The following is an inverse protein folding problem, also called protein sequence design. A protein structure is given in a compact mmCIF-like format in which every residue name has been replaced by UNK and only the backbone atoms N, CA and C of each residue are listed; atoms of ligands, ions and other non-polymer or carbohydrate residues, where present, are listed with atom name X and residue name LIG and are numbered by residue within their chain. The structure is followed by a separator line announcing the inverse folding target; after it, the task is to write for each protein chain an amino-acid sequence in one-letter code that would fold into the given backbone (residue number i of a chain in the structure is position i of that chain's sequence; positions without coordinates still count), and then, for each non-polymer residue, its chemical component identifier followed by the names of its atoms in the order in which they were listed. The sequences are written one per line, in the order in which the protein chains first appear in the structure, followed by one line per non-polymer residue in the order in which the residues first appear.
data_IF_306423319695
#
_entry.id   IF_306423319695
#
_cell.length_a   1.000
_cell.length_b   1.000
_cell.length_c   1.000
_cell.angle_alpha   90.00
_cell.angle_beta   90.00
_cell.angle_gamma   90.00
#
_symmetry.space_group_name_H-M   'P 1'
#
loop_
_entity.id
_entity.type
_entity.pdbx_description
1 polymer ?
#
# COMPACT_ATOMS: atom_id res chain seq x y z
N UNK A 1 -30.61 36.57 -11.90
CA UNK A 1 -31.24 35.19 -12.42
C UNK A 1 -31.03 34.58 -13.66
N UNK A 2 -31.38 35.57 -14.61
CA UNK A 2 -31.33 35.51 -16.43
C UNK A 2 -29.75 35.24 -16.72
N UNK A 3 -29.28 36.00 -16.03
CA UNK A 3 -27.67 35.93 -16.16
C UNK A 3 -27.32 34.31 -15.12
N UNK A 4 -27.64 34.55 -14.81
CA UNK A 4 -27.26 33.54 -14.10
C UNK A 4 -27.60 31.61 -14.41
N UNK A 5 -28.43 31.64 -15.19
CA UNK A 5 -29.00 30.78 -15.87
C UNK A 5 -28.18 30.11 -17.17
N UNK A 6 -27.93 31.43 -18.06
CA UNK A 6 -27.47 31.21 -19.25
C UNK A 6 -25.71 31.41 -18.90
N UNK A 7 -25.33 31.59 -18.18
CA UNK A 7 -23.79 31.35 -17.48
C UNK A 7 -23.88 29.41 -16.98
N UNK A 8 -24.73 29.07 -16.76
CA UNK A 8 -24.97 27.65 -16.62
C UNK A 8 -25.23 26.86 -18.09
N UNK A 9 -25.78 27.38 -18.78
CA UNK A 9 -25.67 26.78 -20.48
C UNK A 9 -24.59 27.07 -20.84
N UNK A 10 -23.56 27.94 -20.86
CA UNK A 10 -22.17 28.30 -21.51
C UNK A 10 -21.45 27.30 -20.56
N UNK A 11 -21.72 26.80 -19.29
CA UNK A 11 -20.33 25.75 -18.66
C UNK A 11 -20.75 24.51 -18.91
N UNK A 12 -22.34 24.53 -18.82
CA UNK A 12 -22.16 22.73 -19.99
C UNK A 12 -21.41 23.03 -21.39
N UNK A 13 -21.26 23.86 -21.91
CA UNK A 13 -20.65 23.79 -23.50
C UNK A 13 -19.41 23.98 -23.63
N UNK A 14 -19.08 23.95 -22.38
CA UNK A 14 -17.43 24.09 -22.18
C UNK A 14 -16.79 25.41 -22.56
N UNK A 15 -17.40 26.56 -22.38
CA UNK A 15 -17.55 27.72 -23.22
C UNK A 15 -17.45 28.50 -21.78
N UNK A 16 -16.01 28.09 -20.78
CA UNK A 16 -15.49 28.45 -19.39
C UNK A 16 -15.22 30.00 -19.53
N UNK A 17 -15.02 30.73 -20.49
CA UNK A 17 -14.82 32.24 -20.01
C UNK A 17 -16.40 33.28 -20.33
N UNK A 18 -16.44 32.87 -21.15
CA UNK A 18 -18.53 32.74 -21.35
C UNK A 18 -19.47 32.83 -20.48
N UNK A 19 -19.23 31.80 -19.84
CA UNK A 19 -19.56 31.45 -18.51
C UNK A 19 -19.41 32.14 -17.12
N UNK A 20 -17.73 32.37 -17.19
CA UNK A 20 -17.27 33.38 -16.15
C UNK A 20 -17.99 35.06 -16.07
N UNK A 21 -17.67 35.19 -17.32
CA UNK A 21 -18.33 36.47 -17.62
C UNK A 21 -19.87 36.36 -17.42
N UNK A 22 -20.63 35.36 -17.66
CA UNK A 22 -21.97 36.02 -17.11
C UNK A 22 -22.62 35.69 -16.37
N UNK A 23 -21.43 35.17 -14.93
CA UNK A 23 -22.19 34.67 -13.63
C UNK A 23 -21.49 35.89 -12.90
N UNK A 24 -20.00 36.73 -13.43
CA UNK A 24 -19.69 37.84 -13.08
C UNK A 24 -20.99 39.26 -13.04
N UNK A 25 -21.53 39.37 -14.88
CA UNK A 25 -23.01 39.84 -14.66
C UNK A 25 -24.25 39.87 -13.84
N UNK A 26 -24.09 38.32 -13.27
CA UNK A 26 -25.46 38.10 -12.45
C UNK A 26 -24.79 38.79 -11.02
N UNK A 27 -23.63 38.32 -10.38
CA UNK A 27 -23.16 39.28 -9.57
C UNK A 27 -23.13 40.57 -9.14
N UNK A 28 -22.54 41.01 -10.30
CA UNK A 28 -23.20 42.43 -10.19
C UNK A 28 -24.62 43.53 -10.09
N UNK A 29 -25.11 41.85 -10.89
CA UNK A 29 -26.72 42.58 -10.82
C UNK A 29 -27.14 42.22 -9.10
N UNK A 30 -27.13 41.39 -8.32
CA UNK A 30 -27.13 40.58 -7.54
C UNK A 30 -26.05 40.54 -6.65
N UNK A 31 -25.19 40.94 -5.33
CA UNK A 31 -24.27 40.76 -5.09
C UNK A 31 -24.41 39.82 -3.77
N UNK A 32 -25.74 39.25 -3.66
CA UNK A 32 -25.64 38.32 -2.98
C UNK A 32 -26.57 36.81 -3.02
N UNK A 33 -26.23 37.12 -4.74
CA UNK A 33 -26.56 35.55 -5.17
C UNK A 33 -25.97 34.53 -5.13
N UNK A 34 -25.81 33.73 -4.04
CA UNK A 34 -25.00 33.05 -3.49
C UNK A 34 -24.63 31.90 -4.77
N UNK A 35 -25.69 31.11 -5.30
CA UNK A 35 -25.21 30.24 -6.09
C UNK A 35 -24.45 30.25 -7.55
N UNK A 36 -24.30 31.94 -7.79
CA UNK A 36 -23.59 32.53 -8.62
C UNK A 36 -21.98 32.12 -8.46
N UNK A 37 -21.94 32.97 -7.02
CA UNK A 37 -20.36 32.32 -6.82
C UNK A 37 -19.93 31.21 -6.35
N UNK A 38 -20.88 30.41 -5.79
CA UNK A 38 -20.43 28.68 -6.24
C UNK A 38 -20.28 28.21 -8.18
N UNK A 39 -21.02 28.69 -8.55
CA UNK A 39 -20.77 27.89 -9.81
C UNK A 39 -19.92 28.66 -10.60
N UNK A 40 -19.35 30.30 -10.30
CA UNK A 40 -18.28 30.59 -10.87
C UNK A 40 -17.06 30.29 -10.60
N UNK A 41 -17.10 29.80 -9.18
CA UNK A 41 -16.17 28.91 -8.85
C UNK A 41 -15.61 28.06 -9.10
N UNK A 42 -16.56 26.79 -9.81
CA UNK A 42 -16.68 25.95 -10.29
C UNK A 42 -16.22 26.30 -12.07
N UNK A 43 -16.96 27.04 -12.46
CA UNK A 43 -16.21 27.62 -13.84
C UNK A 43 -14.77 28.20 -13.86
N UNK A 44 -14.29 28.73 -13.14
CA UNK A 44 -12.83 29.44 -12.85
C UNK A 44 -11.63 28.04 -12.43
N UNK A 45 -12.17 27.21 -11.38
CA UNK A 45 -11.26 25.56 -11.08
C UNK A 45 -10.96 25.17 -12.60
N UNK A 46 -12.48 24.51 -13.17
CA UNK A 46 -12.32 24.33 -14.86
C UNK A 46 -11.15 24.68 -15.55
N UNK A 47 -11.50 26.26 -15.84
CA UNK A 47 -10.29 26.91 -16.55
C UNK A 47 -9.04 26.83 -15.54
N UNK A 48 -8.88 26.63 -14.88
CA UNK A 48 -7.33 26.25 -13.96
C UNK A 48 -7.17 27.61 -13.20
N UNK A 49 -8.20 28.79 -13.11
CA UNK A 49 -8.17 29.74 -12.34
C UNK A 49 -8.08 29.58 -10.77
N UNK A 50 -7.50 29.05 -10.20
CA UNK A 50 -7.77 28.18 -8.93
C UNK A 50 -7.79 29.12 -7.93
N UNK A 51 -6.78 30.36 -7.83
CA UNK A 51 -6.91 31.25 -6.81
C UNK A 51 -8.46 31.78 -6.81
N UNK A 52 -8.62 32.37 -7.92
CA UNK A 52 -10.13 32.68 -8.18
C UNK A 52 -11.19 32.06 -7.66
N UNK A 53 -11.16 31.00 -7.97
CA UNK A 53 -12.29 29.97 -7.66
C UNK A 53 -12.19 29.84 -6.08
N UNK A 54 -11.11 29.33 -5.57
CA UNK A 54 -10.97 29.85 -4.02
C UNK A 54 -11.89 31.47 -3.42
N UNK A 55 -11.54 32.37 -3.54
CA UNK A 55 -12.25 33.75 -3.90
C UNK A 55 -13.65 33.89 -3.83
N UNK A 56 -14.10 33.25 -4.61
CA UNK A 56 -15.72 33.02 -5.07
C UNK A 56 -15.99 32.08 -3.97
N UNK A 57 -15.31 30.58 -3.66
CA UNK A 57 -15.96 30.39 -2.65
C UNK A 57 -16.14 30.16 -1.24
N UNK A 58 -14.96 31.29 -0.73
CA UNK A 58 -15.02 32.21 0.26
C UNK A 58 -16.24 33.32 0.35
N UNK A 59 -16.33 33.72 -1.15
CA UNK A 59 -17.43 34.86 -0.84
C UNK A 59 -18.91 34.56 -0.91
N UNK A 60 -19.12 32.93 -1.51
CA UNK A 60 -20.19 32.56 -1.33
C UNK A 60 -20.05 31.86 0.27
N UNK A 61 -19.67 31.60 1.43
CA UNK A 61 -19.10 31.47 2.50
C UNK A 61 -19.29 32.63 3.52
N UNK A 62 -19.20 33.79 2.74
CA UNK A 62 -19.58 34.61 3.50
C UNK A 62 -21.01 35.08 3.67
N UNK A 63 -21.40 35.02 2.66
CA UNK A 63 -22.85 34.94 1.95
C UNK A 63 -23.84 33.94 2.94
N UNK A 64 -23.32 32.80 3.09
CA UNK A 64 -23.71 31.47 3.12
C UNK A 64 -23.03 30.59 3.57
N UNK A 65 -22.36 30.45 5.29
CA UNK A 65 -21.57 29.89 5.97
C UNK A 65 -21.40 28.89 5.96
N UNK A 66 -22.74 28.14 6.02
CA UNK A 66 -23.20 26.74 5.87
C UNK A 66 -23.50 26.27 4.42
N UNK A 67 -22.80 26.84 3.29
CA UNK A 67 -23.17 26.58 1.54
C UNK A 67 -22.39 25.25 1.30
N UNK A 68 -22.98 23.74 1.70
CA UNK A 68 -22.58 22.74 1.73
C UNK A 68 -21.58 21.95 0.07
N UNK A 69 -22.21 22.84 -0.91
CA UNK A 69 -20.82 22.46 -2.46
C UNK A 69 -19.74 23.38 -1.97
N UNK A 70 -19.98 24.56 -1.96
CA UNK A 70 -18.91 25.61 -2.09
C UNK A 70 -17.58 24.40 -0.49
N UNK A 71 -17.92 24.33 0.55
CA UNK A 71 -17.18 23.47 1.41
C UNK A 71 -16.59 22.39 1.08
N UNK A 72 -17.79 21.68 -0.03
CA UNK A 72 -17.04 20.71 -0.47
C UNK A 72 -15.88 20.89 -1.91
N UNK A 73 -16.00 21.96 -2.40
CA UNK A 73 -15.44 22.48 -3.59
C UNK A 73 -14.06 22.94 -3.15
N UNK A 74 -13.89 23.96 -1.50
CA UNK A 74 -12.72 23.74 -1.19
C UNK A 74 -12.09 22.86 -0.96
N UNK A 75 -12.83 21.78 0.25
CA UNK A 75 -11.72 20.25 0.43
C UNK A 75 -11.06 20.02 -0.80
N UNK A 76 -12.01 19.69 -2.02
CA UNK A 76 -11.41 19.06 -2.84
C UNK A 76 -10.22 20.07 -3.35
N UNK A 77 -10.16 21.53 -3.78
CA UNK A 77 -8.95 22.02 -4.04
C UNK A 77 -8.14 21.76 -3.18
N UNK A 78 -7.94 21.60 -1.94
CA UNK A 78 -7.19 21.27 -0.51
C UNK A 78 -6.68 20.14 -0.59
N UNK A 79 -7.47 19.31 -1.11
CA UNK A 79 -7.30 17.87 -1.62
C UNK A 79 -6.20 17.65 -2.30
N UNK A 80 -6.60 18.02 -3.74
CA UNK A 80 -5.17 18.02 -5.00
C UNK A 80 -4.06 18.77 -4.50
N UNK A 81 -4.15 19.90 -3.34
CA UNK A 81 -3.01 19.99 -2.69
C UNK A 81 -2.57 19.84 -1.69
N UNK A 82 -3.02 18.42 -1.43
CA UNK A 82 -2.50 17.19 -0.46
C UNK A 82 -2.29 18.32 0.79
N UNK A 83 -3.19 19.00 0.90
CA UNK A 83 -3.55 19.81 2.30
C UNK A 83 -4.52 18.78 3.28
N UNK A 84 -4.58 17.57 3.27
CA UNK A 84 -4.79 17.07 3.99
C UNK A 84 -5.57 16.99 4.86
N UNK A 85 -5.29 17.54 6.03
CA UNK A 85 -5.93 17.97 7.30
C UNK A 85 -7.31 19.34 7.05
N UNK A 86 -6.44 19.95 6.03
CA UNK A 86 -7.41 21.27 5.67
C UNK A 86 -8.67 20.63 4.71
N UNK A 87 -8.55 20.01 4.17
CA UNK A 87 -9.62 18.99 3.20
C UNK A 87 -10.70 18.27 4.08
N UNK A 88 -9.97 17.65 5.19
CA UNK A 88 -10.99 17.03 5.80
C UNK A 88 -11.95 18.16 6.70
N UNK A 89 -11.03 18.81 7.24
CA UNK A 89 -12.20 19.97 8.09
C UNK A 89 -13.45 20.43 6.50
N UNK A 90 -13.13 20.64 6.15
CA UNK A 90 -13.62 21.15 5.10
C UNK A 90 -15.07 20.33 4.72
N UNK A 91 -14.74 18.83 4.62
CA UNK A 91 -15.77 18.11 4.11
C UNK A 91 -16.54 17.36 5.32
N UNK A 92 -16.00 17.62 6.69
CA UNK A 92 -16.81 17.66 8.07
C UNK A 92 -17.51 18.46 7.90
N UNK A 93 -17.20 19.97 7.60
CA UNK A 93 -18.46 20.93 7.54
C UNK A 93 -19.08 20.52 6.97
N UNK A 94 -19.00 20.38 5.86
CA UNK A 94 -19.85 20.20 4.90
C UNK A 94 -21.15 18.94 5.28
N UNK A 95 -20.89 17.92 5.57
CA UNK A 95 -21.63 16.86 6.26
C UNK A 95 -22.15 17.45 7.39
N UNK A 96 -21.78 18.31 8.24
CA UNK A 96 -22.61 18.88 9.79
C UNK A 96 -23.68 19.63 9.21
N UNK A 97 -23.51 20.03 7.98
CA UNK A 97 -24.66 21.07 7.24
C UNK A 97 -26.04 20.13 6.19
N UNK A 98 -25.61 19.13 6.13
CA UNK A 98 -26.67 18.30 4.92
C UNK A 98 -26.22 16.99 5.29
N UNK A 99 -26.99 16.34 4.75
CA UNK A 99 -27.24 14.88 5.07
C UNK A 99 -27.80 14.42 3.99
N UNK A 100 -27.21 14.77 2.62
CA UNK A 100 -27.80 14.34 1.55
C UNK A 100 -26.61 14.25 0.42
N UNK A 101 -25.36 14.51 0.64
CA UNK A 101 -24.36 15.16 -0.27
C UNK A 101 -23.58 13.68 -0.27
N UNK A 102 -23.09 12.81 -0.77
CA UNK A 102 -22.51 11.71 -1.20
C UNK A 102 -20.94 12.11 -1.26
N UNK A 103 -20.79 13.38 -2.24
CA UNK A 103 -19.05 13.85 -2.13
C UNK A 103 -18.24 13.74 -1.00
N UNK A 104 -18.44 14.57 -0.46
CA UNK A 104 -18.20 14.93 0.90
C UNK A 104 -17.78 13.81 1.47
N UNK A 105 -18.68 12.74 1.83
CA UNK A 105 -18.37 11.31 2.55
C UNK A 105 -18.07 10.45 1.70
N UNK A 106 -17.39 10.44 0.47
CA UNK A 106 -17.27 9.60 -0.10
C UNK A 106 -14.85 10.16 0.08
N UNK A 107 -15.08 11.57 -0.14
CA UNK A 107 -13.69 11.86 -0.11
C UNK A 107 -13.08 12.12 1.71
N UNK A 108 -13.77 12.00 2.13
CA UNK A 108 -13.57 11.97 3.87
C UNK A 108 -13.32 10.53 4.07
N UNK A 109 -14.10 9.47 3.24
CA UNK A 109 -13.56 8.10 3.61
C UNK A 109 -12.35 7.27 3.34
N UNK A 110 -12.12 8.35 1.97
CA UNK A 110 -10.70 7.82 1.44
C UNK A 110 -9.62 8.55 2.17
N UNK A 111 -9.58 9.39 2.86
CA UNK A 111 -8.76 10.34 4.12
C UNK A 111 -8.79 9.03 5.15
N UNK A 112 -9.52 9.07 5.70
CA UNK A 112 -9.72 8.19 6.39
C UNK A 112 -8.95 6.75 5.96
N UNK A 113 -9.33 6.12 5.11
CA UNK A 113 -8.42 5.22 4.46
C UNK A 113 -6.94 5.18 4.78
N UNK A 114 -6.69 6.44 3.84
CA UNK A 114 -4.94 6.29 3.83
C UNK A 114 -4.94 6.68 5.46
N UNK A 115 -5.05 7.06 6.36
CA UNK A 115 -4.94 7.06 7.73
C UNK A 115 -4.78 6.14 8.02
N UNK A 116 -5.24 4.83 8.01
CA UNK A 116 -5.88 3.56 9.03
C UNK A 116 -6.92 3.72 9.99
N UNK A 117 -7.61 4.46 9.48
CA UNK A 117 -9.16 4.60 10.40
C UNK A 117 -10.03 4.12 9.69
N UNK A 118 -9.80 2.78 9.41
CA UNK A 118 -10.94 2.09 8.47
C UNK A 118 -12.00 2.37 9.32
N UNK A 119 -12.74 2.00 10.29
CA UNK A 119 -13.87 2.23 10.67
C UNK A 119 -14.42 3.13 10.11
N UNK A 120 -14.16 4.79 10.39
CA UNK A 120 -14.47 5.89 10.19
C UNK A 120 -14.54 5.92 9.20
N UNK A 121 -13.92 5.23 7.92
CA UNK A 121 -13.90 5.38 6.29
C UNK A 121 -15.17 4.15 5.89
N UNK A 122 -15.48 3.14 6.87
CA UNK A 122 -16.88 2.18 6.62
C UNK A 122 -18.34 2.76 6.84
N UNK A 123 -18.45 3.61 7.97
CA UNK A 123 -18.73 4.89 8.38
C UNK A 123 -19.25 5.74 7.26
N UNK A 124 -18.03 6.14 6.70
CA UNK A 124 -18.60 7.49 5.63
C UNK A 124 -19.22 6.31 4.48
N UNK A 125 -19.16 5.76 4.12
CA UNK A 125 -19.41 4.74 2.87
C UNK A 125 -20.87 3.72 3.45
N UNK A 126 -21.32 3.89 4.64
CA UNK A 126 -22.63 3.43 4.78
C UNK A 126 -23.38 4.61 5.41
N UNK A 127 -23.13 5.61 5.07
CA UNK A 127 -24.23 6.82 5.09
C UNK A 127 -24.20 7.58 3.57
N UNK A 128 -22.95 6.95 2.87
CA UNK A 128 -22.97 7.01 1.13
C UNK A 128 -24.30 6.37 0.70
N UNK A 129 -24.16 4.79 0.98
CA UNK A 129 -25.20 3.97 0.87
C UNK A 129 -26.77 4.23 1.60
N UNK A 130 -26.76 4.91 2.47
CA UNK A 130 -27.98 5.83 2.74
C UNK A 130 -28.97 6.58 2.00
N UNK A 131 -27.95 7.12 1.64
CA UNK A 131 -28.32 8.17 1.02
C UNK A 131 -28.63 7.78 -0.50
N UNK A 132 -28.03 6.90 -1.23
CA UNK A 132 -27.91 6.01 -2.50
C UNK A 132 -27.55 4.72 -2.46
N UNK A 133 -28.25 3.24 -2.07
CA UNK A 133 -28.41 2.26 -2.04
C UNK A 133 -28.13 1.38 -2.73
N UNK A 134 -28.15 2.51 -4.34
CA UNK A 134 -27.49 1.90 -5.50
C UNK A 134 -26.31 2.28 -6.40
N UNK A 135 -25.70 3.04 -5.37
CA UNK A 135 -24.44 3.44 -5.53
C UNK A 135 -23.39 1.86 -5.77
N UNK A 136 -23.00 1.81 -6.44
CA UNK A 136 -22.10 0.60 -6.87
C UNK A 136 -20.74 0.88 -6.90
N UNK A 137 -20.26 2.32 -6.92
CA UNK A 137 -18.91 2.34 -6.86
C UNK A 137 -18.61 2.73 -5.13
N UNK A 138 -19.76 3.20 -4.37
CA UNK A 138 -19.66 2.82 -2.59
C UNK A 138 -19.28 1.34 -2.38
N UNK A 139 -20.48 0.92 -2.72
CA UNK A 139 -20.58 -0.74 -2.34
C UNK A 139 -18.69 -1.17 -2.39
N UNK A 140 -18.38 -0.89 -3.98
CA UNK A 140 -16.71 -1.62 -4.03
C UNK A 140 -15.69 -0.80 -3.22
N UNK A 141 -15.79 0.35 -3.17
CA UNK A 141 -15.09 1.10 -1.95
C UNK A 141 -15.12 0.94 -0.42
N UNK A 142 -16.18 0.74 -0.27
CA UNK A 142 -16.70 -0.31 1.29
C UNK A 142 -15.96 -1.57 1.19
N UNK A 143 -16.38 -2.54 0.59
CA UNK A 143 -15.62 -3.54 0.13
C UNK A 143 -14.21 -3.38 0.11
N UNK A 144 -13.82 -2.81 -0.17
CA UNK A 144 -12.45 -2.73 -0.56
C UNK A 144 -11.49 -2.40 0.88
N UNK A 145 -12.05 -1.19 2.14
CA UNK A 145 -12.28 -1.03 3.10
C UNK A 145 -12.25 -2.12 3.70
N UNK A 146 -13.57 -3.29 3.94
CA UNK A 146 -13.89 -4.04 4.90
C UNK A 146 -12.42 -5.08 4.46
N UNK A 147 -12.17 -5.35 3.16
CA UNK A 147 -11.25 -6.32 3.00
C UNK A 147 -9.81 -6.22 3.50
N UNK A 148 -9.42 -4.38 3.24
CA UNK A 148 -8.18 -4.58 4.08
C UNK A 148 -8.04 -4.21 5.43
N UNK A 149 -9.32 -3.76 6.36
CA UNK A 149 -9.37 -4.23 7.49
C UNK A 149 -9.47 -5.40 8.00
N UNK A 150 -9.28 -6.40 7.14
CA UNK A 150 -9.68 -8.05 7.60
C UNK A 150 -11.03 -8.37 7.48
N UNK A 151 -11.91 -7.53 7.37
CA UNK A 151 -13.41 -8.27 6.93
C UNK A 151 -14.07 -8.98 5.87
N UNK A 152 -13.39 -9.72 5.52
CA UNK A 152 -13.38 -10.11 3.92
C UNK A 152 -14.95 -10.71 3.70
N UNK A 153 -16.12 -11.52 4.73
CA UNK A 153 -17.09 -11.59 4.50
C UNK A 153 -18.02 -10.61 3.61
N UNK A 154 -17.87 -9.67 4.73
CA UNK A 154 -18.32 -8.54 4.66
C UNK A 154 -17.80 -7.85 3.01
N UNK A 155 -16.98 -7.74 2.57
CA UNK A 155 -16.46 -7.20 1.22
C UNK A 155 -17.09 -7.75 0.17
N UNK A 156 -17.43 -9.34 0.61
CA UNK A 156 -17.41 -10.58 -0.67
C UNK A 156 -19.50 -9.46 -1.02
N UNK A 157 -19.69 -9.46 0.48
CA UNK A 157 -21.39 -8.97 0.10
C UNK A 157 -21.35 -8.23 -0.20
N UNK A 158 -20.53 -6.94 -0.38
CA UNK A 158 -20.75 -5.36 -0.94
C UNK A 158 -20.43 -5.38 -2.48
N UNK A 159 -19.52 -6.43 -2.35
CA UNK A 159 -18.92 -6.72 -4.20
C UNK A 159 -20.04 -7.35 -4.90
N UNK A 160 -20.91 -8.31 -4.19
CA UNK A 160 -21.75 -9.12 -4.92
C UNK A 160 -23.06 -7.82 -5.38
N UNK A 161 -23.69 -7.28 -3.95
CA UNK A 161 -24.12 -6.00 -4.43
C UNK A 161 -23.85 -5.36 -5.71
N UNK A 162 -22.71 -4.49 -5.62
CA UNK A 162 -22.07 -4.14 -6.61
C UNK A 162 -22.53 -4.88 -8.02
N UNK A 163 -21.85 -6.09 -8.24
CA UNK A 163 -22.30 -6.53 -9.48
C UNK A 163 -23.58 -6.43 -10.12
N UNK A 164 -24.33 -7.08 -8.94
CA UNK A 164 -25.48 -7.31 -9.03
C UNK A 164 -26.38 -6.17 -9.29
N UNK A 165 -26.28 -4.60 -9.14
CA UNK A 165 -27.01 -3.16 -9.51
C UNK A 165 -25.88 -2.87 -11.06
N UNK A 166 -24.88 -3.09 -11.09
CA UNK A 166 -23.78 -2.88 -12.22
C UNK A 166 -23.24 -4.17 -12.96
N UNK A 167 -24.00 -5.03 -13.66
CA UNK A 167 -23.18 -5.94 -13.98
C UNK A 167 -21.94 -6.19 -14.62
N UNK A 168 -22.08 -4.97 -15.40
CA UNK A 168 -20.88 -4.81 -16.49
C UNK A 168 -19.73 -3.47 -15.73
N UNK A 169 -19.15 -3.71 -14.62
CA UNK A 169 -18.61 -3.43 -13.67
C UNK A 169 -17.20 -4.39 -13.45
N UNK A 170 -16.22 -4.34 -14.35
CA UNK A 170 -15.11 -5.27 -14.40
C UNK A 170 -13.83 -5.02 -13.20
N UNK A 171 -14.11 -3.94 -12.39
CA UNK A 171 -13.26 -3.76 -11.09
C UNK A 171 -14.29 -4.69 -10.08
N UNK A 172 -15.26 -4.68 -10.00
CA UNK A 172 -16.34 -5.08 -9.26
C UNK A 172 -15.95 -6.63 -8.86
N UNK A 173 -15.99 -7.23 -10.04
CA UNK A 173 -15.49 -8.20 -10.77
C UNK A 173 -14.77 -9.21 -10.14
N UNK A 174 -13.87 -8.27 -10.40
CA UNK A 174 -12.24 -8.12 -10.21
C UNK A 174 -12.19 -8.36 -8.87
N UNK A 175 -12.27 -7.49 -7.77
CA UNK A 175 -12.27 -7.36 -6.53
C UNK A 175 -13.36 -8.51 -5.81
N UNK A 176 -14.10 -9.01 -6.40
CA UNK A 176 -15.02 -10.11 -6.03
C UNK A 176 -13.92 -11.24 -5.70
N UNK A 177 -12.98 -11.66 -7.16
CA UNK A 177 -12.82 -12.84 -7.28
C UNK A 177 -11.52 -12.78 -6.52
N UNK A 178 -10.68 -11.50 -5.69
CA UNK A 178 -9.58 -11.24 -5.43
C UNK A 178 -10.75 -11.66 -3.54
N UNK A 179 -11.39 -11.24 -2.97
CA UNK A 179 -11.97 -11.76 -2.05
C UNK A 179 -12.37 -13.32 -1.75
N UNK A 180 -12.94 -13.31 -2.88
CA UNK A 180 -12.95 -15.20 -2.79
C UNK A 180 -11.85 -16.17 -2.70
N UNK A 181 -10.95 -15.89 -3.50
CA UNK A 181 -9.56 -16.43 -3.45
C UNK A 181 -8.55 -16.00 -1.67
N UNK A 182 -8.86 -15.16 -1.50
CA UNK A 182 -8.36 -14.57 -0.17
C UNK A 182 -9.44 -15.74 0.81
N UNK A 183 -10.74 -15.60 0.88
CA UNK A 183 -11.56 -16.43 1.83
C UNK A 183 -11.28 -18.14 1.45
N UNK A 184 -10.41 -18.74 0.60
CA UNK A 184 -10.26 -20.22 -0.52
C UNK A 184 -11.39 -20.71 -1.16
N UNK A 185 -12.19 -19.81 -1.63
CA UNK A 185 -13.32 -20.18 -2.66
C UNK A 185 -12.68 -19.92 -4.07
N UNK A 186 -11.82 -20.98 -4.28
CA UNK A 186 -11.07 -20.86 -5.73
C UNK A 186 -11.66 -20.90 -6.79
N UNK A 187 -12.83 -21.68 -6.91
CA UNK A 187 -13.60 -21.97 -8.39
C UNK A 187 -14.67 -20.61 -8.54
N UNK A 188 -14.74 -20.01 -7.33
CA UNK A 188 -15.62 -18.77 -7.54
C UNK A 188 -15.09 -17.91 -8.13
N UNK A 189 -13.47 -17.53 -7.55
CA UNK A 189 -12.54 -16.75 -7.61
C UNK A 189 -12.09 -16.90 -9.56
N UNK A 190 -12.18 -17.57 -9.57
CA UNK A 190 -11.65 -17.84 -10.95
C UNK A 190 -12.92 -17.37 -12.09
N UNK A 191 -14.07 -17.68 -11.82
CA UNK A 191 -15.39 -17.44 -12.60
C UNK A 191 -15.44 -15.74 -12.27
N UNK A 192 -15.31 -15.34 -11.31
CA UNK A 192 -15.12 -13.67 -11.45
C UNK A 192 -14.00 -13.16 -12.07
N UNK A 193 -12.85 -13.69 -11.79
CA UNK A 193 -11.89 -13.25 -12.61
C UNK A 193 -12.42 -13.48 -14.38
N UNK A 194 -12.74 -14.55 -14.89
CA UNK A 194 -13.25 -14.71 -16.30
C UNK A 194 -13.75 -13.73 -16.73
N UNK A 195 -15.06 -13.37 -15.44
CA UNK A 195 -15.90 -12.17 -16.03
C UNK A 195 -15.37 -11.48 -16.07
N UNK A 196 -14.41 -10.29 -14.84
CA UNK A 196 -13.98 -9.31 -15.07
C UNK A 196 -13.16 -9.05 -16.63
N UNK A 197 -12.30 -10.02 -17.18
CA UNK A 197 -11.94 -10.58 -18.63
C UNK A 197 -12.55 -10.26 -19.88
N UNK A 198 -13.58 -10.78 -19.60
CA UNK A 198 -14.84 -10.45 -20.49
C UNK A 198 -15.36 -9.17 -20.59
N UNK A 199 -15.47 -8.49 -19.94
CA UNK A 199 -15.82 -7.32 -19.45
C UNK A 199 -14.67 -6.78 -20.09
N UNK A 200 -13.48 -6.72 -19.29
CA UNK A 200 -11.89 -6.15 -19.70
C UNK A 200 -11.12 -7.07 -20.08
N UNK A 201 -10.44 -7.03 -21.17
CA UNK A 201 -9.60 -7.91 -22.12
C UNK A 201 -8.00 -6.93 -21.71
N UNK A 202 -8.13 -6.59 -21.86
CA UNK A 202 -6.18 -5.89 -21.54
C UNK A 202 -6.87 -5.06 -19.64
N UNK A 203 -6.15 -6.55 -18.62
CA UNK A 203 -6.63 -6.23 -17.31
C UNK A 203 -5.82 -7.12 -16.51
N UNK A 204 -4.28 -6.69 -16.81
CA UNK A 204 -2.87 -7.25 -16.11
C UNK A 204 -3.05 -7.81 -15.11
N UNK A 205 -3.62 -6.82 -14.00
CA UNK A 205 -3.64 -7.19 -12.69
C UNK A 205 -4.30 -9.00 -12.42
N UNK A 206 -5.55 -8.93 -13.11
CA UNK A 206 -6.58 -9.61 -13.10
C UNK A 206 -5.91 -10.62 -14.20
N UNK A 207 -5.82 -10.85 -14.94
CA UNK A 207 -4.73 -11.98 -15.57
C UNK A 207 -3.46 -12.28 -15.04
N UNK A 208 -2.78 -11.63 -14.36
CA UNK A 208 -1.59 -12.53 -13.26
C UNK A 208 -2.63 -12.69 -12.24
N UNK A 209 -3.75 -12.35 -11.85
CA UNK A 209 -3.89 -13.62 -10.35
C UNK A 209 -4.91 -14.33 -10.87
N UNK A 210 -5.66 -14.91 -11.83
CA UNK A 210 -6.00 -15.63 -12.49
C UNK A 210 -5.03 -16.71 -12.53
N UNK A 211 -3.86 -16.37 -13.66
CA UNK A 211 -2.94 -17.80 -13.53
C UNK A 211 -2.59 -18.04 -12.26
N UNK A 212 -2.50 -16.97 -11.24
CA UNK A 212 -1.90 -17.60 -9.96
C UNK A 212 -2.76 -18.50 -9.53
N UNK A 213 -3.94 -18.46 -9.40
CA UNK A 213 -5.37 -18.81 -8.66
C UNK A 213 -5.14 -20.48 -9.81
N UNK A 214 -5.18 -20.63 -10.86
CA UNK A 214 -5.04 -21.54 -11.74
C UNK A 214 -4.36 -22.02 -11.07
N UNK A 215 -2.56 -21.80 -11.20
CA UNK A 215 -2.00 -22.70 -10.15
C UNK A 215 -2.18 -23.05 -8.89
N UNK A 216 -3.01 -22.98 -8.38
CA UNK A 216 -3.06 -22.91 -6.78
C UNK A 216 -4.22 -24.48 -6.93
N UNK A 217 -4.75 -24.39 -7.72
CA UNK A 217 -6.19 -25.48 -8.01
C UNK A 217 -5.49 -26.57 -8.90
N UNK A 218 -4.19 -26.56 -9.42
CA UNK A 218 -3.65 -27.32 -10.45
C UNK A 218 -3.96 -27.18 -11.71
N UNK A 219 -4.87 -26.27 -12.20
CA UNK A 219 -5.62 -26.38 -13.52
C UNK A 219 -4.43 -25.64 -14.63
N UNK A 220 -4.09 -26.45 -15.68
CA UNK A 220 -3.22 -26.26 -16.13
C UNK A 220 -3.30 -26.24 -17.46
N UNK A 221 -4.67 -26.16 -18.45
CA UNK A 221 -4.91 -26.70 -19.46
C UNK A 221 -4.64 -25.54 -20.87
N UNK A 222 -4.18 -24.11 -20.05
CA UNK A 222 -3.56 -23.19 -20.88
C UNK A 222 -2.33 -22.63 -20.46
N UNK A 223 -1.48 -23.02 -19.65
CA UNK A 223 -0.44 -23.07 -18.39
C UNK A 223 0.41 -22.12 -19.99
N UNK A 224 1.14 -22.90 -20.39
CA UNK A 224 2.35 -22.15 -21.34
C UNK A 224 1.68 -20.91 -21.87
N UNK A 225 0.55 -20.85 -22.11
CA UNK A 225 -0.46 -19.57 -23.48
C UNK A 225 -0.15 -18.84 -22.31
N UNK A 226 -0.53 -19.10 -20.73
CA UNK A 226 -0.94 -17.93 -20.31
C UNK A 226 0.59 -17.34 -19.15
N UNK A 227 1.59 -18.30 -19.39
CA UNK A 227 3.08 -17.68 -18.54
C UNK A 227 3.34 -16.60 -20.06
N UNK A 228 3.26 -16.74 -21.27
CA UNK A 228 3.84 -16.29 -21.68
C UNK A 228 3.04 -14.58 -21.95
N UNK A 229 1.77 -14.60 -21.71
CA UNK A 229 0.84 -13.29 -22.00
C UNK A 229 0.95 -12.75 -20.76
N UNK A 230 1.48 -13.27 -19.30
CA UNK A 230 1.79 -12.49 -18.14
C UNK A 230 2.99 -12.21 -18.20
N UNK A 231 4.42 -12.61 -18.88
CA UNK A 231 5.57 -12.49 -19.04
C UNK A 231 5.47 -11.15 -19.79
N UNK A 232 4.89 -11.39 -20.83
CA UNK A 232 4.58 -9.98 -22.17
C UNK A 232 4.08 -8.71 -21.41
N UNK A 233 2.77 -9.54 -20.70
CA UNK A 233 2.76 -8.22 -19.37
C UNK A 233 3.63 -7.52 -18.51
N UNK A 234 3.99 -8.12 -18.24
CA UNK A 234 5.31 -7.72 -17.21
C UNK A 234 6.61 -7.25 -17.77
N UNK A 235 6.75 -7.86 -18.85
CA UNK A 235 7.98 -6.69 -20.02
C UNK A 235 7.27 -5.71 -20.13
N UNK A 236 5.78 -5.38 -20.83
CA UNK A 236 5.11 -4.29 -20.97
C UNK A 236 5.30 -3.07 -19.93
N UNK A 237 5.11 -3.38 -18.96
CA UNK A 237 4.90 -2.73 -17.61
C UNK A 237 6.27 -1.81 -17.35
N UNK A 238 7.57 -3.19 -17.07
CA UNK A 238 8.98 -2.80 -16.55
C UNK A 238 9.17 -1.32 -17.85
N UNK A 239 8.67 -1.69 -19.32
CA UNK A 239 9.76 -0.80 -20.18
C UNK A 239 8.52 0.77 -20.21
N UNK A 240 7.10 0.54 -19.73
CA UNK A 240 6.35 1.84 -19.33
C UNK A 240 6.69 2.42 -17.81
N UNK A 241 7.44 1.56 -17.35
CA UNK A 241 7.85 2.32 -15.89
C UNK A 241 6.77 2.13 -14.93
N UNK A 242 6.04 1.18 -15.47
CA UNK A 242 4.99 1.20 -14.17
C UNK A 242 5.75 -0.01 -12.97
N UNK A 243 4.89 0.03 -12.26
CA UNK A 243 4.82 -1.85 -11.04
C UNK A 243 4.19 -2.58 -11.71
N UNK A 244 5.06 -3.73 -12.01
CA UNK A 244 4.51 -5.02 -12.57
C UNK A 244 3.29 -5.89 -11.56
N UNK A 245 2.54 -6.27 -12.07
CA UNK A 245 1.24 -6.44 -12.07
C UNK A 245 2.04 -7.80 -11.05
N UNK A 246 2.61 -8.66 -11.26
CA UNK A 246 3.05 -9.85 -10.61
C UNK A 246 4.33 -9.25 -9.64
N UNK A 247 4.27 -9.70 -7.80
CA UNK A 247 5.00 -9.37 -6.82
C UNK A 247 6.26 -10.32 -7.05
N UNK A 248 7.33 -9.85 -6.72
CA UNK A 248 8.72 -10.65 -6.75
C UNK A 248 8.52 -12.10 -5.94
N UNK A 249 7.60 -11.95 -5.13
CA UNK A 249 7.59 -13.85 -4.28
C UNK A 249 6.79 -14.53 -5.25
N UNK A 250 5.63 -13.83 -6.19
CA UNK A 250 5.14 -15.12 -6.95
C UNK A 250 5.83 -15.28 -8.15
N UNK A 251 6.81 -14.37 -8.74
CA UNK A 251 7.37 -14.17 -9.61
C UNK A 251 8.57 -15.79 -9.68
N UNK A 252 8.90 -15.93 -8.16
CA UNK A 252 10.06 -17.37 -8.14
C UNK A 252 9.12 -18.29 -8.83
N UNK A 253 7.76 -18.36 -8.36
CA UNK A 253 7.19 -19.47 -8.84
C UNK A 253 7.17 -19.99 -10.77
N UNK A 254 7.67 -18.79 -11.30
CA UNK A 254 7.28 -18.74 -12.88
C UNK A 254 8.01 -19.10 -13.40
N UNK A 255 8.26 -19.68 -14.57
CA UNK A 255 9.31 -19.96 -15.56
C UNK A 255 9.54 -18.87 -16.18
N UNK A 256 10.16 -17.94 -15.62
CA UNK A 256 10.93 -16.68 -16.63
C UNK A 256 12.31 -16.32 -16.14
N UNK A 257 12.78 -16.00 -16.93
CA UNK A 257 14.36 -15.22 -16.93
C UNK A 257 14.68 -14.77 -15.84
N UNK A 258 15.80 -15.07 -14.90
CA UNK A 258 16.06 -14.48 -13.83
C UNK A 258 16.33 -12.92 -13.71
N UNK A 259 17.09 -12.43 -14.85
CA UNK A 259 17.26 -10.96 -14.89
C UNK A 259 16.13 -10.42 -15.10
N UNK A 260 14.92 -10.96 -15.58
CA UNK A 260 13.49 -10.38 -15.56
C UNK A 260 12.90 -10.60 -14.11
N UNK A 261 12.74 -11.84 -13.44
CA UNK A 261 13.17 -11.62 -12.47
C UNK A 261 14.10 -10.53 -11.20
N UNK A 262 14.93 -10.22 -11.47
CA UNK A 262 15.35 -9.45 -10.91
C UNK A 262 14.61 -7.97 -10.50
N UNK A 263 14.39 -7.47 -12.53
CA UNK A 263 13.98 -6.36 -12.92
C UNK A 263 12.39 -6.46 -11.68
N UNK A 264 11.96 -7.15 -11.98
CA UNK A 264 10.64 -7.31 -10.87
C UNK A 264 10.73 -6.51 -9.59
N UNK A 265 12.19 -7.45 -9.12
CA UNK A 265 12.55 -7.00 -7.88
C UNK A 265 12.82 -5.10 -7.72
N UNK A 266 13.54 -5.03 -8.58
CA UNK A 266 13.91 -3.36 -8.76
C UNK A 266 13.30 -2.33 -8.82
N UNK A 267 11.85 -3.04 -9.56
CA UNK A 267 10.79 -1.46 -9.70
C UNK A 267 9.73 -1.83 -8.33
N UNK A 268 10.09 -3.01 -7.72
CA UNK A 268 9.45 -3.45 -6.24
C UNK A 268 10.13 -2.30 -5.06
N UNK A 269 11.56 -2.36 -5.34
CA UNK A 269 11.79 -1.85 -4.38
C UNK A 269 12.13 0.04 -4.54
N UNK A 270 12.38 0.21 -6.06
CA UNK A 270 12.23 1.66 -6.27
C UNK A 270 10.55 2.20 -5.58
N UNK A 271 9.58 1.42 -5.70
CA UNK A 271 8.20 1.83 -5.04
C UNK A 271 8.58 1.77 -3.54
N UNK A 272 9.14 1.32 -3.03
CA UNK A 272 9.62 1.52 -1.20
C UNK A 272 10.11 2.75 -1.20
N UNK A 273 11.02 2.81 -2.13
CA UNK A 273 11.99 4.36 -1.90
C UNK A 273 11.11 5.12 -1.78
N UNK A 274 9.87 5.21 -3.21
CA UNK A 274 9.50 6.73 -3.05
C UNK A 274 7.97 6.25 -1.84
N UNK A 275 7.74 5.47 -1.48
CA UNK A 275 6.61 5.35 -0.06
C UNK A 275 7.63 6.09 1.45
N UNK A 276 8.93 5.43 1.40
CA UNK A 276 10.02 6.01 2.01
C UNK A 276 10.18 7.51 2.26
N UNK A 277 10.28 7.85 0.74
CA UNK A 277 10.75 9.26 0.46
C UNK A 277 9.13 10.42 1.10
N UNK A 278 7.84 9.59 1.13
CA UNK A 278 7.07 10.58 1.74
C UNK A 278 6.71 10.56 3.45
N UNK A 279 7.44 10.40 3.41
CA UNK A 279 7.72 10.13 5.25
C UNK A 279 8.37 12.02 5.97
N UNK A 280 9.25 12.10 4.64
CA UNK A 280 9.99 13.64 4.96
C UNK A 280 11.55 13.44 5.79
N UNK A 281 11.47 11.80 6.49
CA UNK A 281 13.18 12.34 6.86
C UNK A 281 14.44 12.55 6.37
N UNK A 282 15.27 13.13 7.13
CA UNK A 282 16.67 13.47 6.65
C UNK A 282 17.09 12.60 6.82
N UNK A 283 18.35 11.99 5.70
CA UNK A 283 19.33 10.48 5.83
C UNK A 283 19.81 11.15 8.00
N UNK A 284 19.55 9.32 7.56
CA UNK A 284 20.12 9.01 9.24
C UNK A 284 21.56 9.20 9.27
N UNK A 285 22.02 9.47 10.44
CA UNK A 285 23.34 9.32 11.43
C UNK A 285 23.94 8.01 12.02
N UNK A 286 24.65 7.11 11.17
CA UNK A 286 25.48 6.10 11.70
C UNK A 286 26.23 5.91 12.95
N UNK A 287 26.14 5.05 13.56
CA UNK A 287 27.28 4.94 14.16
C UNK A 287 28.41 4.66 13.42
N UNK A 288 29.78 5.32 14.05
CA UNK A 288 31.28 5.00 13.49
C UNK A 288 31.24 3.39 13.50
N UNK A 289 32.59 2.76 12.86
CA UNK A 289 32.52 1.71 12.89
C UNK A 289 33.39 1.10 13.81
N UNK A 290 32.28 0.45 14.50
CA UNK A 290 33.20 -0.34 15.89
C UNK A 290 33.81 -1.52 16.04
N UNK A 291 35.01 -1.29 16.06
CA UNK A 291 35.76 -3.10 15.83
C UNK A 291 35.33 -3.77 16.88
N UNK A 292 34.44 -5.23 16.77
CA UNK A 292 33.90 -6.19 17.42
C UNK A 292 34.90 -6.50 18.70
N UNK A 293 36.32 -6.57 18.36
CA UNK A 293 37.50 -6.56 19.28
C UNK A 293 38.49 -5.78 19.40
N UNK A 294 38.31 -4.42 20.11
CA UNK A 294 39.30 -3.79 20.30
C UNK A 294 39.67 -3.96 21.70
N UNK A 295 41.15 -4.06 21.70
CA UNK A 295 41.84 -4.07 22.85
C UNK A 295 41.43 -2.82 24.23
N UNK A 296 40.56 -3.20 24.91
CA UNK A 296 40.17 -2.47 26.05
C UNK A 296 38.94 -1.92 25.89
N UNK A 297 37.98 -2.15 24.55
CA UNK A 297 37.06 -1.77 24.88
C UNK A 297 36.08 -2.70 24.48
N UNK A 298 34.71 -3.51 25.19
CA UNK A 298 33.48 -3.77 25.61
C UNK A 298 32.74 -3.63 24.66
N UNK A 299 32.71 -3.42 23.63
CA UNK A 299 31.27 -2.99 22.36
C UNK A 299 31.22 -4.54 21.57
N UNK A 300 29.77 -4.71 21.80
CA UNK A 300 28.86 -5.68 21.24
C UNK A 300 28.64 -5.37 19.83
N UNK A 301 28.17 -6.29 18.87
CA UNK A 301 27.86 -6.16 17.78
C UNK A 301 26.20 -5.67 17.82
N UNK A 302 25.77 -4.98 17.64
CA UNK A 302 23.67 -4.62 17.26
C UNK A 302 23.59 -4.68 16.43
N UNK A 303 22.70 -5.81 16.09
CA UNK A 303 22.21 -7.09 15.59
C UNK A 303 20.55 -6.61 15.63
N UNK A 304 19.98 -6.15 14.82
CA UNK A 304 18.54 -6.34 14.69
C UNK A 304 17.91 -7.19 13.33
N UNK A 305 16.94 -8.02 13.85
CA UNK A 305 16.09 -8.79 12.98
C UNK A 305 15.11 -8.02 12.99
N UNK A 306 14.18 -7.67 11.96
CA UNK A 306 12.71 -7.53 11.37
C UNK A 306 12.00 -8.17 10.59
N UNK A 307 11.25 -8.80 11.36
CA UNK A 307 10.10 -9.39 11.04
C UNK A 307 8.84 -9.27 10.99
N UNK A 308 7.55 -9.69 10.29
CA UNK A 308 5.98 -9.93 10.24
C UNK A 308 5.74 -11.70 10.73
N UNK A 309 6.63 -12.39 11.27
CA UNK A 309 6.33 -13.88 11.01
C UNK A 309 7.26 -14.44 12.21
N UNK A 310 7.50 -13.30 13.07
CA UNK A 310 7.65 -13.63 14.28
C UNK A 310 6.12 -14.23 15.11
N UNK A 311 5.68 -16.08 15.09
CA UNK A 311 4.46 -16.52 15.32
C UNK A 311 4.66 -17.70 14.74
N UNK A 312 3.35 -18.03 14.50
CA UNK A 312 3.35 -19.13 14.09
C UNK A 312 3.23 -19.31 12.61
N UNK A 313 4.65 -18.92 11.82
CA UNK A 313 5.02 -19.19 10.77
C UNK A 313 6.06 -19.84 10.50
N UNK A 314 6.17 -20.58 8.96
CA UNK A 314 7.47 -21.24 8.67
C UNK A 314 8.75 -20.15 9.30
N UNK A 315 8.86 -19.29 8.73
CA UNK A 315 10.08 -18.37 9.44
C UNK A 315 10.80 -18.91 10.88
N UNK A 316 9.57 -18.85 11.98
CA UNK A 316 10.01 -19.12 13.43
C UNK A 316 9.80 -20.00 13.69
N UNK A 317 9.19 -20.98 13.18
CA UNK A 317 9.67 -23.05 12.53
C UNK A 317 10.87 -23.56 13.00
N UNK A 318 11.89 -22.12 11.52
CA UNK A 318 13.17 -22.51 11.11
C UNK A 318 14.04 -21.75 11.89
N UNK A 319 14.04 -21.11 12.59
CA UNK A 319 14.70 -20.10 12.72
C UNK A 319 14.77 -19.73 14.48
N UNK A 320 13.14 -20.01 15.29
CA UNK A 320 12.91 -19.68 16.25
C UNK A 320 13.57 -19.45 17.50
N UNK A 321 15.14 -20.24 17.52
CA UNK A 321 15.86 -20.64 18.55
C UNK A 321 17.42 -19.41 18.13
N UNK A 322 17.32 -19.49 16.85
CA UNK A 322 18.56 -18.61 16.25
C UNK A 322 18.56 -17.21 17.38
N UNK A 323 17.63 -16.32 17.29
CA UNK A 323 17.55 -15.39 17.99
C UNK A 323 17.98 -15.06 19.68
N UNK A 324 17.67 -16.30 20.03
CA UNK A 324 18.30 -16.69 21.05
C UNK A 324 19.57 -16.86 21.52
N UNK A 325 20.46 -17.61 20.47
CA UNK A 325 21.92 -18.62 20.26
C UNK A 325 22.66 -17.56 20.32
N UNK A 326 22.50 -16.25 19.99
CA UNK A 326 24.14 -15.56 19.64
C UNK A 326 24.48 -15.42 21.27
N UNK A 327 25.60 -15.65 20.68
CA UNK A 327 26.96 -14.94 22.11
C UNK A 327 26.62 -13.44 22.36
N UNK A 328 25.96 -13.22 23.39
CA UNK A 328 26.13 -12.30 24.49
C UNK A 328 26.89 -11.32 25.37
N UNK A 329 28.72 -12.13 24.58
CA UNK A 329 29.59 -11.54 25.29
C UNK A 329 29.66 -10.01 24.17
N UNK A 330 29.74 -10.78 22.69
CA UNK A 330 30.09 -10.35 21.27
C UNK A 330 29.02 -9.77 20.73
N UNK A 331 27.87 -9.85 20.72
CA UNK A 331 26.76 -9.89 20.10
C UNK A 331 25.39 -9.45 21.26
N UNK A 332 24.92 -8.12 20.54
CA UNK A 332 23.59 -7.30 21.25
C UNK A 332 22.31 -7.73 20.35
N UNK A 333 21.20 -8.34 20.72
CA UNK A 333 19.92 -9.04 19.87
C UNK A 333 18.77 -8.01 19.66
N UNK A 334 18.48 -7.71 18.77
CA UNK A 334 16.98 -6.96 18.68
C UNK A 334 16.45 -7.86 17.38
N UNK A 335 15.02 -7.93 17.74
CA UNK A 335 13.82 -8.54 17.03
C UNK A 335 12.34 -7.35 17.03
N UNK A 336 12.58 -6.46 15.97
CA UNK A 336 11.66 -5.94 15.53
C UNK A 336 10.08 -7.01 15.04
N UNK A 337 8.88 -6.76 15.72
CA UNK A 337 7.80 -7.77 15.44
C UNK A 337 7.10 -7.09 14.82
N UNK A 338 6.76 -6.58 13.26
CA UNK A 338 5.84 -6.24 12.43
C UNK A 338 4.17 -6.82 12.37
N UNK A 339 4.06 -7.88 13.23
CA UNK A 339 3.06 -8.56 13.11
C UNK A 339 2.87 -8.16 15.17
N UNK A 340 1.17 -8.24 15.27
CA UNK A 340 0.77 -8.70 16.87
C UNK A 340 1.24 -9.97 17.14
N UNK A 341 1.16 -9.99 18.85
CA UNK A 341 1.52 -11.13 19.43
C UNK A 341 0.20 -12.19 18.73
N UNK A 342 0.49 -13.70 18.22
CA UNK A 342 -0.82 -14.28 18.23
C UNK A 342 -0.63 -15.38 19.41
N UNK A 343 -0.43 -15.15 20.33
CA UNK A 343 -0.10 -15.90 21.56
C UNK A 343 0.59 -17.59 21.34
N UNK A 344 1.17 -17.30 20.35
CA UNK A 344 1.63 -18.85 20.16
C UNK A 344 2.74 -18.77 20.58
N UNK A 345 3.16 -20.46 20.80
CA UNK A 345 4.37 -20.89 21.64
C UNK A 345 5.67 -20.11 20.53
N UNK A 346 5.43 -20.38 19.43
CA UNK A 346 6.79 -19.91 18.85
C UNK A 346 6.74 -18.49 18.91
N UNK A 347 5.78 -17.25 19.31
CA UNK A 347 6.14 -15.67 19.44
C UNK A 347 6.57 -15.69 21.31
N UNK A 348 5.98 -16.57 21.82
CA UNK A 348 6.66 -16.60 22.88
C UNK A 348 7.72 -16.71 23.45
N UNK A 349 7.98 -18.07 22.84
CA UNK A 349 9.78 -18.24 23.08
C UNK A 349 10.12 -17.67 22.28
N UNK A 350 10.68 -17.16 21.13
CA UNK A 350 11.11 -15.51 20.35
C UNK A 350 11.44 -14.52 21.47
N UNK A 351 10.30 -13.94 21.72
CA UNK A 351 10.21 -13.13 22.90
C UNK A 351 11.00 -13.41 24.57
N UNK A 352 10.99 -14.89 24.52
CA UNK A 352 11.59 -15.04 26.34
C UNK A 352 13.22 -14.97 26.10
N UNK A 353 13.56 -15.83 24.42
CA UNK A 353 14.85 -16.10 23.92
C UNK A 353 15.67 -15.11 23.78
N UNK A 354 15.13 -13.96 22.99
CA UNK A 354 15.94 -12.83 22.28
C UNK A 354 16.29 -11.66 23.19
N UNK A 355 16.91 -11.30 23.41
CA UNK A 355 17.28 -10.24 24.35
C UNK A 355 16.57 -8.94 24.23
N UNK A 356 16.33 -8.20 23.18
CA UNK A 356 15.45 -7.38 23.03
C UNK A 356 14.24 -7.79 21.79
N UNK A 357 12.89 -8.14 22.46
CA UNK A 357 11.67 -7.98 21.38
C UNK A 357 10.82 -6.71 22.01
N UNK A 358 10.72 -6.32 20.57
CA UNK A 358 9.71 -5.27 20.30
C UNK A 358 8.50 -5.43 19.20
N UNK A 359 7.61 -5.12 20.39
CA UNK A 359 6.48 -5.35 19.44
C UNK A 359 6.45 -3.83 18.40
N UNK A 360 6.41 -3.81 17.17
CA UNK A 360 6.49 -2.51 16.68
C UNK A 360 5.18 -2.62 15.58
N UNK A 361 4.25 -3.30 15.53
CA UNK A 361 2.87 -3.45 14.27
C UNK A 361 2.11 -2.96 14.39
N UNK A 362 1.61 -2.41 15.69
CA UNK A 362 1.03 -0.51 15.64
C UNK A 362 1.45 0.72 15.28
N UNK A 363 3.46 0.74 15.14
CA UNK A 363 3.90 1.96 14.76
C UNK A 363 3.77 2.36 13.24
N UNK A 364 4.27 3.48 13.13
CA UNK A 364 4.04 3.69 11.21
C UNK A 364 5.34 3.58 10.92
N UNK A 365 5.98 3.14 9.79
CA UNK A 365 7.48 2.99 9.34
C UNK A 365 8.55 3.73 9.36
N UNK A 366 8.41 5.15 9.81
CA UNK A 366 9.27 6.37 9.99
C UNK A 366 9.37 6.09 11.37
N UNK A 367 8.46 6.00 12.41
CA UNK A 367 8.61 5.58 13.54
C UNK A 367 9.96 4.39 14.69
N UNK A 368 9.63 3.55 13.33
CA UNK A 368 10.32 1.79 13.43
C UNK A 368 11.75 2.26 12.87
N UNK A 369 11.68 3.20 11.83
CA UNK A 369 13.56 3.34 11.18
C UNK A 369 14.49 4.08 12.11
N UNK A 370 13.35 5.66 12.90
CA UNK A 370 13.70 6.33 14.17
C UNK A 370 14.48 5.54 15.20
N UNK A 371 13.27 4.50 16.14
CA UNK A 371 13.85 3.49 16.66
C UNK A 371 14.79 2.98 16.60
N UNK A 372 14.93 2.16 15.06
CA UNK A 372 16.07 0.95 14.87
C UNK A 372 17.40 2.07 15.26
N UNK A 373 17.28 3.00 14.87
CA UNK A 373 18.65 4.25 14.34
C UNK A 373 19.11 4.51 15.81
N UNK A 374 17.68 4.75 16.90
CA UNK A 374 17.83 5.17 18.14
C UNK A 374 18.45 4.18 19.15
N UNK A 375 18.09 2.65 18.68
CA UNK A 375 18.68 1.58 19.07
C UNK A 375 20.44 1.32 18.89
N UNK A 376 20.93 2.27 17.98
CA UNK A 376 22.31 2.35 16.96
C UNK A 376 22.43 1.05 16.59
N UNK A 377 21.43 0.38 16.12
CA UNK A 377 21.83 -0.64 15.29
C UNK A 377 22.50 -0.81 13.78
N UNK A 378 23.86 -1.88 14.35
CA UNK A 378 25.03 -1.95 12.58
C UNK A 378 24.42 -2.58 12.16
N UNK A 379 23.89 -3.67 12.18
CA UNK A 379 23.48 -4.42 11.30
C UNK A 379 21.91 -5.15 10.83
N UNK A 380 21.43 -4.71 9.85
CA UNK A 380 19.69 -4.64 10.06
C UNK A 380 19.43 -5.82 8.87
N UNK A 381 18.92 -7.08 9.69
CA UNK A 381 18.33 -7.88 8.53
C UNK A 381 17.13 -8.12 8.33
N UNK A 382 16.38 -8.00 7.07
CA UNK A 382 15.50 -8.52 6.53
C UNK A 382 15.15 -9.46 6.35
N UNK A 383 14.17 -10.24 7.08
CA UNK A 383 13.45 -11.34 7.08
C UNK A 383 12.34 -12.13 6.59
N UNK A 384 11.89 -10.92 5.12
CA UNK A 384 10.66 -10.33 4.89
C UNK A 384 10.79 -10.56 3.26
N UNK A 385 11.66 -9.98 2.98
CA UNK A 385 11.51 -9.41 1.37
C UNK A 385 10.35 -9.20 0.76
N UNK A 386 9.46 -9.80 -0.19
CA UNK A 386 8.24 -9.03 -0.79
C UNK A 386 7.65 -10.37 -0.87
N UNK A 387 7.34 -10.51 0.89
CA UNK A 387 6.07 -11.73 1.51
C UNK A 387 5.36 -10.87 1.78
N UNK A 388 4.14 -11.39 2.25
CA UNK A 388 3.06 -10.97 3.30
C UNK A 388 3.51 -9.98 4.39
N UNK A 389 3.21 -8.63 4.79
CA UNK A 389 3.49 -8.17 6.04
C UNK A 389 4.66 -7.41 6.42
N UNK A 390 5.72 -7.56 4.87
CA UNK A 390 6.90 -6.92 4.14
C UNK A 390 6.69 -5.13 4.53
N UNK A 391 7.56 -4.78 5.45
CA UNK A 391 7.70 -3.32 5.43
C UNK A 391 8.93 -2.72 4.96
N UNK A 392 9.18 -2.78 3.54
CA UNK A 392 10.87 -2.41 2.91
C UNK A 392 10.41 -1.40 2.90
N UNK A 393 10.16 -0.33 3.26
CA UNK A 393 10.43 1.23 3.14
C UNK A 393 10.82 1.44 4.38
N UNK A 394 10.86 0.82 5.62
CA UNK A 394 11.82 0.60 6.94
C UNK A 394 13.26 0.54 6.17
N UNK A 395 13.42 -0.27 5.36
CA UNK A 395 14.76 -0.28 5.26
C UNK A 395 15.54 0.40 3.76
N UNK A 396 14.52 1.24 2.94
CA UNK A 396 14.63 1.87 2.35
C UNK A 396 15.18 3.33 2.55
N UNK A 397 14.48 3.45 3.84
CA UNK A 397 14.92 4.90 4.72
C UNK A 397 16.16 4.43 5.50
N UNK A 398 16.91 3.60 5.37
CA UNK A 398 18.69 3.50 5.91
C UNK A 398 18.42 3.81 7.42
N UNK A 399 17.85 3.04 8.44
CA UNK A 399 18.20 3.49 9.61
C UNK A 399 19.46 2.70 10.07
N UNK A 400 19.84 1.46 9.85
CA UNK A 400 21.04 0.70 9.71
C UNK A 400 22.42 1.41 8.44
N UNK A 401 23.21 1.46 9.55
CA UNK A 401 24.55 1.37 8.17
C UNK A 401 25.15 -0.06 7.21
N UNK A 402 24.46 -1.45 7.70
CA UNK A 402 24.97 -2.62 6.76
C UNK A 402 23.31 -2.94 7.16
N UNK A 403 22.31 -3.05 6.24
CA UNK A 403 21.29 -4.27 5.67
C UNK A 403 21.22 -4.94 4.91
N UNK A 404 20.91 -6.26 5.50
CA UNK A 404 20.92 -7.64 4.87
C UNK A 404 19.41 -8.39 4.99
N UNK A 405 19.73 -9.06 3.67
CA UNK A 405 18.50 -9.93 3.33
C UNK A 405 19.11 -11.14 3.98
N UNK A 406 18.35 -11.74 4.66
CA UNK A 406 18.08 -13.33 4.86
C UNK A 406 17.19 -14.19 5.05
N UNK A 407 16.90 -15.60 4.44
CA UNK A 407 15.69 -16.47 5.21
C UNK A 407 14.39 -16.34 4.48
N UNK A 408 14.04 -15.49 5.00
CA UNK A 408 12.05 -15.40 4.37
C UNK A 408 11.85 -15.13 3.01
N UNK A 409 12.94 -14.39 2.09
CA UNK A 409 12.51 -14.03 0.75
C UNK A 409 13.63 -15.01 0.02
N UNK A 410 13.32 -16.06 -0.60
CA UNK A 410 14.71 -16.79 -1.55
C UNK A 410 14.79 -16.23 -3.07
N UNK A 411 14.94 -15.09 -2.64
CA UNK A 411 15.57 -14.23 -4.22
C UNK A 411 15.99 -13.38 -3.80
N UNK A 412 16.68 -12.76 -4.81
CA UNK A 412 16.77 -10.77 -4.70
C UNK A 412 15.93 -9.88 -4.15
N UNK A 413 15.99 -8.98 -3.67
CA UNK A 413 15.25 -7.79 -3.28
C UNK A 413 15.49 -6.81 -4.09
N UNK A 414 16.25 -6.34 -5.06
CA UNK A 414 16.83 -5.66 -6.17
C UNK A 414 16.69 -4.79 -5.76
N UNK A 415 17.26 -4.16 -4.74
CA UNK A 415 17.03 -2.66 -3.58
C UNK A 415 18.25 -2.43 -3.74
N UNK A 416 18.46 -1.11 -3.92
CA UNK A 416 20.20 -0.61 -3.81
C UNK A 416 20.05 -0.03 -2.46
N UNK A 417 19.11 -0.46 -1.32
CA UNK A 417 19.25 -0.25 0.34
C UNK A 417 19.83 -1.69 0.28
N UNK A 418 19.56 -2.66 0.14
CA UNK A 418 20.01 -3.62 0.70
C UNK A 418 21.38 -4.54 0.36
N UNK A 419 22.27 -4.42 1.33
CA UNK A 419 23.94 -4.16 1.17
C UNK A 419 24.21 -5.84 0.60
N UNK A 420 23.75 -6.75 1.31
CA UNK A 420 23.98 -8.10 1.18
C UNK A 420 22.96 -9.07 1.70
N UNK A 421 23.15 -10.06 0.58
CA UNK A 421 22.29 -11.72 1.12
C UNK A 421 22.81 -12.40 1.15
N UNK A 422 22.70 -13.41 2.58
CA UNK A 422 23.07 -13.86 3.30
C UNK A 422 22.78 -15.29 2.73
N UNK A 423 23.44 -16.65 1.88
CA UNK A 423 23.15 -17.45 0.66
C UNK A 423 24.52 -18.47 1.34
N UNK A 424 24.21 -19.29 0.22
CA UNK A 424 25.53 -20.24 0.32
C UNK A 424 25.86 -20.58 -1.21
N UNK A 425 27.34 -21.27 -1.50
CA UNK A 425 27.43 -21.49 -2.66
C UNK A 425 26.75 -22.33 -3.75
N UNK A 426 25.81 -23.37 -2.94
CA UNK A 426 25.08 -24.35 -3.52
C UNK A 426 23.67 -23.54 -4.24
N UNK A 427 23.13 -22.59 -3.41
CA UNK A 427 21.73 -22.28 -3.71
C UNK A 427 21.96 -20.63 -4.32
N UNK A 428 23.10 -19.76 -4.29
CA UNK A 428 23.24 -19.09 -5.32
C UNK A 428 24.80 -18.88 -5.52
N UNK A 429 25.33 -19.81 -6.63
CA UNK A 429 27.07 -19.81 -6.84
C UNK A 429 27.42 -18.79 -7.15
N UNK A 430 28.68 -18.26 -7.09
CA UNK A 430 29.11 -16.77 -7.24
C UNK A 430 29.23 -16.61 -9.01
N UNK A 431 29.40 -17.31 -9.56
CA UNK A 431 29.17 -17.28 -11.14
C UNK A 431 28.14 -16.48 -11.40
N UNK A 432 26.54 -17.05 -10.85
CA UNK A 432 25.32 -16.35 -11.16
C UNK A 432 25.12 -15.03 -10.15
N UNK A 433 26.04 -14.43 -9.28
CA UNK A 433 26.15 -13.02 -8.88
C UNK A 433 25.69 -12.05 -9.61
N UNK A 434 25.39 -11.95 -10.77
CA UNK A 434 25.21 -10.47 -11.51
C UNK A 434 23.63 -10.55 -11.49
N UNK A 435 22.65 -12.18 -11.20
CA UNK A 435 20.84 -11.89 -11.13
C UNK A 435 20.60 -11.61 -9.61
N UNK A 436 21.83 -11.12 -8.86
CA UNK A 436 21.24 -10.12 -7.87
C UNK A 436 21.70 -9.20 -7.53
N UNK A 437 21.08 -8.13 -7.02
CA UNK A 437 21.36 -6.61 -6.46
C UNK A 437 22.09 -6.32 -5.44
N UNK A 438 22.25 -7.20 -4.69
CA UNK A 438 22.94 -7.32 -3.19
C UNK A 438 24.37 -8.53 -3.32
N UNK A 439 25.29 -7.75 -2.68
CA UNK A 439 26.36 -8.77 -2.89
C UNK A 439 26.42 -10.16 -1.82
N UNK A 440 26.44 -11.23 -2.67
CA UNK A 440 26.49 -12.30 -1.90
C UNK A 440 26.97 -12.70 -0.43
N UNK A 441 26.90 -13.39 0.64
CA UNK A 441 27.62 -14.18 1.41
C UNK A 441 27.24 -15.42 1.72
N UNK A 442 28.29 -15.81 2.06
CA UNK A 442 27.88 -17.21 1.61
C UNK A 442 28.35 -17.59 3.22
N UNK A 443 27.54 -18.79 3.82
CA UNK A 443 27.60 -19.27 4.98
C UNK A 443 28.80 -20.74 4.59
N UNK A 444 29.43 -21.00 5.75
CA UNK A 444 29.68 -22.27 4.73
C UNK A 444 29.82 -23.98 4.53
N UNK A 445 28.48 -23.60 4.50
CA UNK A 445 27.64 -25.04 4.54
C UNK A 445 25.88 -24.95 3.78
N UNK A 446 25.43 -24.61 4.49
CA UNK A 446 24.20 -24.09 4.18
C UNK A 446 23.05 -22.97 4.94
N UNK A 447 22.82 -21.73 3.78
CA UNK A 447 22.32 -20.41 4.68
C UNK A 447 21.10 -21.04 4.79
N UNK A 448 20.36 -22.32 5.17
CA UNK A 448 19.18 -22.41 5.47
C UNK A 448 19.26 -23.29 6.82
N UNK A 449 18.41 -22.50 8.26
CA UNK A 449 18.22 -23.08 9.06
C UNK A 449 16.91 -24.01 9.44
N UNK A 450 17.42 -24.91 10.37
CA UNK A 450 16.08 -25.56 11.01
C UNK A 450 16.51 -25.83 12.81
N UNK A 451 15.07 -25.45 13.08
CA UNK A 451 15.02 -25.50 14.66
C UNK A 451 15.27 -26.51 15.39
N UNK A 452 16.29 -27.01 16.15
CA UNK A 452 16.22 -27.93 16.53
C UNK A 452 15.46 -28.38 17.42
N UNK A 453 15.09 -27.67 18.02
CA UNK A 453 13.91 -27.83 19.25
C UNK A 453 12.28 -28.74 18.45
N UNK A 454 12.01 -28.19 17.24
CA UNK A 454 11.46 -29.30 16.44
C UNK A 454 11.35 -31.13 16.99
N UNK A 455 12.61 -31.41 17.28
CA UNK A 455 12.17 -32.61 17.29
C UNK A 455 11.88 -33.85 18.53
N UNK A 456 11.15 -32.91 19.19
CA UNK A 456 10.33 -33.66 20.19
C UNK A 456 8.85 -33.24 20.01
N UNK A 457 8.30 -32.98 19.04
CA UNK A 457 6.72 -32.91 18.86
C UNK A 457 6.38 -34.38 17.48
#
# INVERSE_FOLDING_TARGET
MAYGNLATIYYEQRQLDMAIHCYNQAILCDSRFVEAYNNMGNALKDAGRVEEAINCFQSCLVLQANHPQALTNLGNIYMEWNMISTAASFYKAAIAVTSGLSSPLNNLAVIYKQQGSYADAIACYTEVLRIDPTAADALVNRGNTFKEFGRVAEAIQDYIQAVTIRPNMAEAHANLASAYKDSGHQEAAIASYKQALCLRPDFPEVTCNLLHTLQSVCDWENRDTMFREVEEIIRRQIKMSLLPSVQPFHAIAYPIDPLLALEISRKYAVQCSLIASRFGLPPFVHPPPLPVKAEGKHGRLRVGYVSSDFGNHPLSHLMGSVFGMHDRDNVEVFCYALSQNDGTEWRQRIQAEAEHFIDVSAMTSDVIAKMINEDKIQVLINLNGYTKGARNEIFAMQPAPIQVSYMGFPGTTGASYIDYLVTDEFVSPTRYAHIYSEKLVHLPHCYFVNDYKQEKL
#
